data_IF_775215231655
#
_entry.id   IF_775215231655
#
_cell.length_a   1.000
_cell.length_b   1.000
_cell.length_c   1.000
_cell.angle_alpha   90.00
_cell.angle_beta   90.00
_cell.angle_gamma   90.00
#
_symmetry.space_group_name_H-M   'P 1'
#
loop_
_entity.id
_entity.type
_entity.pdbx_description
1 polymer ?
#
# COMPACT_ATOMS: atom_id res chain seq x y z
N UNK A 1 13.31 53.92 -11.83
CA UNK A 1 12.46 52.75 -12.21
C UNK A 1 12.30 51.97 -13.16
N UNK A 2 12.89 51.94 -14.36
CA UNK A 2 13.60 51.53 -15.39
C UNK A 2 14.30 50.01 -14.83
N UNK A 3 15.52 50.21 -13.89
CA UNK A 3 15.98 49.40 -14.09
C UNK A 3 15.51 47.90 -13.13
N UNK A 4 14.46 48.24 -12.27
CA UNK A 4 13.79 47.03 -11.67
C UNK A 4 12.92 45.95 -12.55
N UNK A 5 12.55 47.42 -13.53
CA UNK A 5 11.58 46.42 -14.60
C UNK A 5 12.36 45.53 -15.42
N UNK A 6 13.75 45.55 -15.38
CA UNK A 6 14.76 44.92 -16.71
C UNK A 6 15.06 43.74 -16.01
N UNK A 7 14.75 43.77 -14.77
CA UNK A 7 15.48 42.62 -13.99
C UNK A 7 14.12 41.76 -13.83
N UNK A 8 13.23 42.22 -13.46
CA UNK A 8 11.68 41.33 -13.44
C UNK A 8 11.61 40.37 -14.58
N UNK A 9 11.98 41.30 -15.62
CA UNK A 9 11.66 40.45 -17.02
C UNK A 9 12.86 39.62 -17.01
N UNK A 10 14.33 39.81 -17.01
CA UNK A 10 15.34 38.66 -16.85
C UNK A 10 14.75 37.31 -16.35
N UNK A 11 14.02 37.69 -14.84
CA UNK A 11 13.71 36.33 -14.20
C UNK A 11 13.18 36.08 -14.54
N UNK A 12 11.88 36.58 -15.08
CA UNK A 12 10.90 35.57 -15.55
C UNK A 12 10.99 34.94 -16.63
N UNK A 13 11.99 35.62 -17.74
CA UNK A 13 12.62 34.71 -18.92
C UNK A 13 13.26 33.50 -18.81
N UNK A 14 14.08 33.50 -17.41
CA UNK A 14 15.01 32.74 -17.08
C UNK A 14 14.04 31.51 -16.51
N UNK A 15 13.11 31.36 -15.93
CA UNK A 15 11.74 30.86 -15.17
C UNK A 15 11.17 30.10 -16.37
N UNK A 16 10.93 30.57 -17.35
CA UNK A 16 10.32 30.40 -18.18
C UNK A 16 10.99 29.29 -19.67
N UNK A 17 12.71 29.81 -19.46
CA UNK A 17 13.54 28.78 -20.30
C UNK A 17 13.70 27.64 -18.84
N UNK A 18 13.68 27.83 -18.18
CA UNK A 18 14.07 26.40 -17.15
C UNK A 18 12.75 25.54 -16.79
N UNK A 19 11.23 26.09 -16.93
CA UNK A 19 10.20 25.32 -17.31
C UNK A 19 10.14 24.47 -18.79
N UNK A 20 10.72 25.19 -19.82
CA UNK A 20 10.50 24.60 -20.85
C UNK A 20 11.84 23.86 -21.10
N UNK A 21 12.93 23.85 -20.81
CA UNK A 21 14.09 23.17 -20.77
C UNK A 21 13.62 21.58 -19.48
N UNK A 22 13.05 21.64 -18.86
CA UNK A 22 12.42 20.87 -17.65
C UNK A 22 11.25 20.15 -18.58
N UNK A 23 10.61 20.74 -19.30
CA UNK A 23 9.17 19.88 -20.53
C UNK A 23 9.87 19.41 -20.94
N UNK A 24 10.95 19.71 -21.88
CA UNK A 24 11.65 19.04 -22.95
C UNK A 24 12.56 18.01 -22.82
N UNK A 25 13.38 17.70 -21.40
CA UNK A 25 13.71 16.58 -20.99
C UNK A 25 12.89 15.36 -20.52
N UNK A 26 11.25 16.22 -20.12
CA UNK A 26 10.06 15.03 -19.46
C UNK A 26 9.48 14.65 -20.67
N UNK A 27 9.84 15.03 -21.91
CA UNK A 27 8.96 14.79 -23.50
C UNK A 27 9.45 13.83 -23.86
N UNK A 28 11.49 14.07 -24.01
CA UNK A 28 12.22 13.44 -24.39
C UNK A 28 12.19 11.86 -23.83
N UNK A 29 12.26 11.97 -22.24
CA UNK A 29 12.04 10.84 -21.69
C UNK A 29 10.64 10.17 -21.78
N UNK A 30 9.80 10.40 -21.76
CA UNK A 30 8.43 9.76 -22.64
C UNK A 30 8.47 9.43 -23.95
N UNK A 31 9.47 10.48 -25.15
CA UNK A 31 9.55 10.18 -26.50
C UNK A 31 10.55 9.01 -26.71
N UNK A 32 11.43 8.97 -25.59
CA UNK A 32 12.65 7.75 -25.87
C UNK A 32 11.51 6.23 -25.21
N UNK A 33 10.58 6.49 -24.83
CA UNK A 33 9.93 5.08 -25.25
C UNK A 33 10.08 4.67 -26.72
N UNK A 34 11.08 4.14 -27.07
CA UNK A 34 10.88 4.32 -28.76
C UNK A 34 9.94 2.87 -28.99
N UNK A 35 9.31 3.56 -30.04
CA UNK A 35 8.40 2.39 -30.95
C UNK A 35 8.67 1.24 -30.35
N UNK A 36 7.73 0.85 -29.61
CA UNK A 36 7.65 -1.21 -29.56
C UNK A 36 7.60 -1.74 -30.73
N UNK A 37 9.08 -1.73 -31.30
CA UNK A 37 8.77 -3.45 -32.04
C UNK A 37 7.55 -3.88 -31.51
N UNK A 38 6.75 -4.14 -32.68
CA UNK A 38 5.45 -5.21 -31.92
C UNK A 38 5.75 -6.41 -31.91
N UNK A 39 6.77 -6.87 -32.06
CA UNK A 39 7.65 -8.57 -31.77
C UNK A 39 8.49 -8.79 -30.49
N UNK A 40 8.66 -7.46 -29.51
CA UNK A 40 9.44 -7.51 -28.38
C UNK A 40 8.54 -7.56 -27.21
N UNK A 41 8.17 -8.30 -26.35
CA UNK A 41 7.29 -8.29 -25.06
C UNK A 41 7.84 -7.14 -24.30
N UNK A 42 6.89 -6.63 -23.80
CA UNK A 42 7.71 -5.49 -22.58
C UNK A 42 8.37 -6.05 -21.45
N UNK A 43 9.17 -5.54 -21.26
CA UNK A 43 9.98 -5.93 -19.84
C UNK A 43 9.27 -5.27 -18.94
N UNK A 44 8.89 -6.58 -18.10
CA UNK A 44 8.28 -5.76 -16.75
C UNK A 44 9.41 -5.67 -15.53
N UNK A 45 9.21 -4.67 -14.62
CA UNK A 45 10.65 -4.04 -13.57
C UNK A 45 9.28 -4.14 -12.18
N UNK A 46 10.06 -4.45 -10.86
CA UNK A 46 9.52 -4.27 -9.91
C UNK A 46 10.67 -3.31 -9.56
N UNK A 47 9.73 -2.18 -8.78
CA UNK A 47 10.43 -1.01 -8.63
C UNK A 47 9.99 -0.84 -7.08
N UNK A 48 10.73 -0.26 -6.08
CA UNK A 48 10.51 0.82 -4.93
C UNK A 48 10.40 1.86 -4.96
N UNK A 49 9.24 2.61 -4.70
CA UNK A 49 9.50 4.00 -4.76
C UNK A 49 10.12 4.67 -3.84
N UNK A 50 10.17 4.53 -2.76
CA UNK A 50 10.89 4.95 -2.04
C UNK A 50 12.32 4.03 -0.96
N UNK A 51 13.45 4.23 -0.74
CA UNK A 51 14.40 3.39 -0.30
C UNK A 51 14.89 3.76 1.19
N UNK A 52 13.92 2.76 2.11
CA UNK A 52 14.57 3.30 3.11
C UNK A 52 15.61 1.96 3.84
N UNK A 53 16.25 2.61 4.82
CA UNK A 53 17.03 1.51 5.23
C UNK A 53 16.59 0.65 5.95
N UNK A 54 16.81 -0.84 6.28
CA UNK A 54 16.45 -1.50 6.80
C UNK A 54 16.22 -1.51 8.81
N UNK A 55 17.42 -1.05 8.93
CA UNK A 55 16.99 -0.57 10.14
C UNK A 55 16.17 0.67 11.04
N UNK A 56 15.78 1.17 9.76
CA UNK A 56 14.79 2.64 10.16
C UNK A 56 12.71 1.89 9.79
N UNK A 57 13.11 0.84 9.30
CA UNK A 57 11.75 -0.11 9.10
C UNK A 57 10.90 -0.46 10.12
N UNK A 58 9.88 -0.15 10.95
CA UNK A 58 9.37 0.13 11.96
C UNK A 58 9.25 -1.84 11.95
N UNK A 59 9.05 -2.61 13.08
CA UNK A 59 9.19 -3.90 13.13
C UNK A 59 7.66 -3.87 14.08
N UNK A 60 6.87 -5.35 14.02
CA UNK A 60 6.01 -5.83 14.01
C UNK A 60 6.54 -7.02 15.25
N UNK A 61 6.28 -7.31 16.61
CA UNK A 61 5.95 -7.91 17.02
C UNK A 61 5.54 -8.59 18.31
N UNK A 62 3.69 -7.90 17.53
CA UNK A 62 2.36 -8.21 18.29
C UNK A 62 1.65 -8.08 17.46
N UNK A 63 0.35 -8.16 17.45
CA UNK A 63 -0.76 -7.92 16.96
C UNK A 63 -1.36 -6.41 17.23
N UNK A 64 -0.86 -5.96 18.61
CA UNK A 64 -0.92 -4.30 19.54
C UNK A 64 0.06 -3.29 18.53
N UNK A 65 1.17 -4.03 18.00
CA UNK A 65 2.15 -3.02 17.27
C UNK A 65 1.11 -2.36 15.88
N UNK A 66 0.37 -3.87 15.10
CA UNK A 66 -0.31 -3.94 14.05
C UNK A 66 -1.19 -2.78 14.20
N UNK A 67 -2.25 -3.20 15.06
CA UNK A 67 -3.21 -1.78 15.37
C UNK A 67 -2.70 -0.20 15.71
N UNK A 68 -1.93 -0.51 16.14
CA UNK A 68 -1.31 1.15 16.41
C UNK A 68 -0.64 1.31 15.35
N UNK A 69 -0.20 0.66 14.43
CA UNK A 69 0.21 1.13 13.33
C UNK A 69 -0.87 1.00 12.18
N UNK A 70 -1.93 0.53 12.20
CA UNK A 70 -2.62 0.71 11.02
C UNK A 70 -3.68 2.13 11.50
N UNK A 71 -4.02 2.39 12.94
CA UNK A 71 -4.25 3.58 13.41
C UNK A 71 -3.88 4.95 12.80
N UNK A 72 -2.31 4.88 12.51
CA UNK A 72 -1.89 5.83 11.70
C UNK A 72 -2.04 6.21 10.39
N UNK A 73 -2.37 5.11 9.81
CA UNK A 73 -1.87 5.44 8.45
C UNK A 73 -3.67 5.10 7.46
N UNK A 74 -4.98 4.54 8.11
CA UNK A 74 -6.44 4.25 7.95
C UNK A 74 -6.85 5.62 8.30
N UNK A 75 -7.67 5.51 6.54
CA UNK A 75 -8.52 6.79 6.47
C UNK A 75 -9.40 7.30 7.24
N UNK A 76 -10.26 8.75 7.33
CA UNK A 76 -10.75 9.32 8.12
C UNK A 76 -12.38 8.50 8.10
N UNK A 77 -12.33 7.49 6.85
CA UNK A 77 -13.53 7.22 6.80
C UNK A 77 -13.94 5.78 7.84
N UNK A 78 -12.98 5.89 8.20
CA UNK A 78 -13.04 4.06 9.07
C UNK A 78 -14.42 3.71 10.04
N UNK A 79 -15.44 5.01 10.18
CA UNK A 79 -16.40 5.00 11.23
C UNK A 79 -17.47 4.72 10.06
N UNK A 80 -17.70 5.05 8.42
CA UNK A 80 -18.69 5.25 7.80
C UNK A 80 -18.52 4.11 6.81
N UNK A 81 -17.32 3.38 6.64
CA UNK A 81 -17.14 2.44 5.13
C UNK A 81 -15.99 1.48 6.03
N UNK A 82 -16.52 0.53 5.81
CA UNK A 82 -15.84 -0.91 5.64
C UNK A 82 -14.43 -0.77 4.60
N UNK A 83 -13.18 -0.71 5.19
CA UNK A 83 -11.83 -0.75 4.14
C UNK A 83 -11.19 -2.33 4.48
N UNK A 84 -10.47 -2.11 3.83
CA UNK A 84 -9.32 -3.62 3.86
C UNK A 84 -8.09 -3.28 3.30
N UNK A 85 -6.64 -3.30 4.53
CA UNK A 85 -5.49 -3.27 4.10
C UNK A 85 -4.36 -4.35 4.08
N UNK A 86 -3.63 -4.36 3.24
CA UNK A 86 -2.26 -5.31 4.08
C UNK A 86 -1.39 -4.76 3.78
N UNK A 87 -0.61 -4.91 5.27
CA UNK A 87 0.88 -4.69 5.24
C UNK A 87 1.68 -5.75 5.16
N UNK A 88 2.72 -5.27 4.76
CA UNK A 88 3.62 -5.88 3.87
C UNK A 88 4.96 -6.29 4.62
N UNK A 89 5.64 -7.32 5.45
CA UNK A 89 6.96 -7.43 5.68
C UNK A 89 7.44 -8.05 5.33
N UNK A 90 8.92 -8.09 5.77
CA UNK A 90 9.76 -9.12 5.42
C UNK A 90 10.29 -10.20 6.65
N UNK A 91 10.89 -10.95 6.11
CA UNK A 91 11.30 -12.14 7.03
C UNK A 91 11.91 -12.17 8.49
N UNK A 92 12.29 -10.63 8.78
CA UNK A 92 12.47 -10.45 10.31
C UNK A 92 11.34 -9.41 10.66
N UNK A 93 10.13 -9.41 9.87
CA UNK A 93 8.66 -8.76 10.12
C UNK A 93 9.12 -7.22 10.38
N UNK A 94 10.01 -6.74 9.58
CA UNK A 94 9.85 -5.52 9.19
C UNK A 94 8.99 -4.95 8.31
N UNK A 95 8.66 -3.69 8.48
CA UNK A 95 7.49 -3.11 7.38
C UNK A 95 8.12 -2.74 6.40
N UNK A 96 7.86 -3.10 5.05
CA UNK A 96 8.03 -3.09 3.60
C UNK A 96 7.17 -1.84 3.23
N UNK A 97 6.11 -2.20 3.73
CA UNK A 97 4.85 -0.72 2.86
C UNK A 97 3.58 -1.27 3.68
N UNK A 98 2.81 -0.80 3.00
CA UNK A 98 1.11 -1.15 3.25
C UNK A 98 0.32 -1.16 1.32
N UNK A 99 -0.83 -1.53 1.71
CA UNK A 99 -1.34 -0.94 0.57
C UNK A 99 -2.76 -1.17 0.95
N UNK A 100 -4.03 -0.13 0.24
CA UNK A 100 -5.59 -0.44 0.68
C UNK A 100 -5.99 -0.83 -0.15
N UNK A 101 -6.52 -2.37 -0.35
CA UNK A 101 -6.98 -3.46 -1.07
C UNK A 101 -8.18 -3.08 -1.74
N UNK A 102 -8.91 -2.18 -0.66
CA UNK A 102 -10.49 -2.04 -1.26
C UNK A 102 -11.04 -0.95 -0.42
N UNK A 103 -12.36 -0.38 -1.11
CA UNK A 103 -12.86 0.50 0.19
C UNK A 103 -14.42 0.47 -0.98
N UNK A 104 -15.04 -0.07 0.43
CA UNK A 104 -16.70 -0.94 0.49
C UNK A 104 -17.55 0.07 0.41
N UNK A 105 -18.59 -0.37 0.32
CA UNK A 105 -19.90 0.16 0.53
C UNK A 105 -20.36 0.27 2.02
N UNK A 106 -21.72 0.63 2.54
CA UNK A 106 -22.17 0.41 3.65
C UNK A 106 -21.99 -0.84 4.69
N UNK A 107 -22.04 -2.14 3.73
CA UNK A 107 -22.80 -3.26 4.05
C UNK A 107 -21.54 -4.38 3.74
N UNK A 108 -20.34 -4.06 2.97
CA UNK A 108 -19.15 -4.72 3.31
C UNK A 108 -18.26 -4.46 2.49
N UNK A 109 -17.10 -4.94 2.26
CA UNK A 109 -15.99 -5.09 1.20
C UNK A 109 -15.51 -6.38 0.81
N UNK A 110 -15.60 -6.49 -0.57
CA UNK A 110 -14.80 -7.68 -1.31
C UNK A 110 -13.12 -7.70 -1.03
N UNK A 111 -12.66 -8.13 -0.64
CA UNK A 111 -11.20 -8.80 -1.06
C UNK A 111 -10.86 -9.67 -2.31
N UNK A 112 -9.91 -9.09 -3.13
CA UNK A 112 -9.83 -9.85 -4.02
C UNK A 112 -8.40 -10.93 -3.99
N UNK A 113 -8.01 -11.94 -3.45
CA UNK A 113 -7.00 -12.47 -3.21
C UNK A 113 -5.57 -12.55 -4.22
N UNK A 114 -6.03 -12.27 -5.46
CA UNK A 114 -4.66 -11.78 -6.28
C UNK A 114 -4.50 -10.60 -6.22
N UNK A 115 -4.91 -9.43 -5.68
CA UNK A 115 -4.57 -8.37 -5.53
C UNK A 115 -3.76 -8.40 -4.01
N UNK A 116 -3.94 -9.28 -2.84
CA UNK A 116 -2.99 -9.16 -1.62
C UNK A 116 -1.85 -9.68 -2.24
N UNK A 117 -2.21 -10.76 -3.06
CA UNK A 117 -1.22 -11.33 -3.69
C UNK A 117 0.29 -11.11 -4.86
N UNK A 118 -0.45 -10.06 -5.37
CA UNK A 118 -0.15 -9.53 -6.52
C UNK A 118 0.85 -8.44 -5.89
N UNK A 119 0.41 -7.43 -4.67
CA UNK A 119 1.28 -6.55 -4.11
C UNK A 119 2.06 -7.10 -3.51
N UNK A 120 1.74 -8.40 -2.61
CA UNK A 120 3.17 -8.89 -1.87
C UNK A 120 4.20 -9.45 -2.55
N UNK A 121 3.52 -9.98 -3.79
CA UNK A 121 4.82 -10.62 -4.38
C UNK A 121 5.74 -9.27 -5.12
N UNK A 122 5.21 -8.01 -5.48
CA UNK A 122 5.30 -7.12 -5.96
C UNK A 122 6.69 -6.16 -5.00
N UNK A 123 6.32 -6.46 -3.79
CA UNK A 123 6.66 -5.56 -2.34
C UNK A 123 7.78 -6.52 -2.38
N UNK A 124 8.32 -8.12 -2.81
CA UNK A 124 9.28 -9.39 -2.57
C UNK A 124 9.28 -9.36 -0.48
N UNK A 125 7.27 -9.14 -0.22
CA UNK A 125 7.28 -9.87 1.68
C UNK A 125 6.76 -11.28 1.36
N UNK A 126 7.95 -11.52 2.52
CA UNK A 126 7.93 -12.78 3.34
C UNK A 126 6.97 -12.68 4.02
N UNK A 127 6.00 -12.46 4.32
CA UNK A 127 4.61 -11.99 4.98
C UNK A 127 3.62 -11.25 5.09
N UNK A 128 2.78 -11.49 5.38
CA UNK A 128 1.80 -10.38 5.44
C UNK A 128 0.80 -10.54 6.58
N UNK A 129 0.05 -9.20 6.73
CA UNK A 129 -1.08 -8.93 7.54
C UNK A 129 -2.27 -8.70 7.12
N UNK A 130 -3.56 -8.81 6.90
CA UNK A 130 -4.38 -7.94 6.58
C UNK A 130 -5.40 -7.30 7.30
N UNK A 131 -5.89 -6.31 7.23
CA UNK A 131 -6.72 -5.67 8.25
C UNK A 131 -8.22 -5.20 7.69
N UNK A 132 -9.08 -5.46 8.34
CA UNK A 132 -10.20 -4.66 7.95
C UNK A 132 -11.14 -3.96 8.79
N UNK A 133 -11.78 -2.84 8.60
CA UNK A 133 -12.35 -2.20 10.13
C UNK A 133 -14.15 -2.52 9.90
N UNK A 134 -14.89 -2.19 11.11
CA UNK A 134 -15.93 -2.31 10.77
C UNK A 134 -16.68 -1.51 11.72
N UNK A 135 -17.09 -0.16 10.99
CA UNK A 135 -18.18 0.91 11.24
C UNK A 135 -18.84 0.96 12.37
N UNK A 136 -19.10 -0.19 12.65
CA UNK A 136 -20.54 -0.79 13.30
C UNK A 136 -19.82 -0.82 15.05
N UNK A 137 -18.34 -0.97 14.99
CA UNK A 137 -17.87 -1.14 16.21
C UNK A 137 -17.78 -2.57 16.80
N UNK A 138 -18.40 -3.62 15.97
CA UNK A 138 -18.34 -5.06 16.76
C UNK A 138 -17.15 -5.47 15.95
N UNK A 139 -16.16 -6.14 16.74
CA UNK A 139 -15.51 -6.76 16.67
C UNK A 139 -15.28 -8.17 16.76
N UNK A 140 -16.49 -9.02 16.78
CA UNK A 140 -16.29 -10.14 16.28
C UNK A 140 -16.33 -10.44 14.69
N UNK A 141 -15.47 -11.49 14.39
CA UNK A 141 -15.58 -11.99 12.97
C UNK A 141 -16.75 -12.19 12.72
N UNK A 142 -17.08 -12.34 11.42
CA UNK A 142 -18.58 -12.91 10.79
C UNK A 142 -17.49 -13.80 9.60
N UNK A 143 -18.64 -14.69 9.25
CA UNK A 143 -18.42 -16.29 8.48
C UNK A 143 -17.66 -16.00 7.33
N UNK A 144 -17.93 -14.70 6.85
CA UNK A 144 -17.14 -14.55 5.64
C UNK A 144 -15.85 -13.72 5.87
N UNK A 145 -15.37 -13.38 7.41
CA UNK A 145 -13.97 -13.03 7.33
C UNK A 145 -12.76 -14.14 7.49
N UNK A 146 -14.07 -15.08 8.64
CA UNK A 146 -13.27 -16.53 8.67
C UNK A 146 -13.23 -17.17 7.25
N UNK A 147 -13.99 -17.27 6.34
CA UNK A 147 -13.71 -17.81 5.33
C UNK A 147 -12.37 -16.91 4.04
N UNK A 148 -12.67 -15.53 4.18
CA UNK A 148 -11.51 -14.99 3.52
C UNK A 148 -10.22 -15.35 4.18
N UNK A 149 -10.28 -15.27 5.67
CA UNK A 149 -8.76 -15.46 6.21
C UNK A 149 -7.89 -17.10 6.16
N UNK A 150 -8.80 -17.89 5.99
CA UNK A 150 -8.67 -19.10 5.02
C UNK A 150 -8.10 -19.53 3.82
N UNK A 151 -8.59 -18.42 2.85
CA UNK A 151 -8.34 -18.70 1.65
C UNK A 151 -7.02 -17.83 1.26
N UNK A 152 -6.98 -17.06 2.24
CA UNK A 152 -5.40 -15.99 2.22
C UNK A 152 -4.55 -17.14 2.42
N UNK A 153 -4.74 -17.91 3.68
CA UNK A 153 -3.85 -18.67 4.63
C UNK A 153 -3.44 -19.63 3.29
N UNK A 154 -4.63 -20.18 3.13
CA UNK A 154 -3.84 -21.18 2.06
C UNK A 154 -3.42 -20.95 0.82
N UNK A 155 -3.57 -19.48 -0.02
CA UNK A 155 -3.09 -19.13 -0.94
C UNK A 155 -1.82 -18.58 -0.75
N UNK A 156 -1.31 -18.32 0.54
CA UNK A 156 -0.24 -17.79 0.87
C UNK A 156 0.89 -18.58 1.14
N UNK A 157 0.23 -20.23 1.75
CA UNK A 157 1.23 -21.44 1.88
C UNK A 157 1.59 -21.98 0.37
N UNK A 158 1.13 -21.79 -0.53
CA UNK A 158 1.32 -22.21 -1.79
C UNK A 158 2.48 -21.24 -2.50
N UNK A 159 2.12 -20.03 -2.01
CA UNK A 159 3.60 -19.26 -2.65
C UNK A 159 4.88 -18.77 -1.73
N UNK A 160 4.48 -19.48 -0.67
CA UNK A 160 5.61 -19.41 0.54
C UNK A 160 5.80 -17.94 1.14
N UNK A 161 4.48 -16.93 1.50
CA UNK A 161 3.92 -15.82 2.15
C UNK A 161 3.27 -16.18 3.31
N UNK A 162 3.58 -16.16 4.27
CA UNK A 162 3.17 -16.74 5.51
C UNK A 162 1.69 -15.21 5.71
N UNK A 163 0.49 -15.75 5.65
CA UNK A 163 -0.20 -14.89 6.27
C UNK A 163 0.07 -15.23 7.88
N UNK A 164 0.28 -13.85 8.92
CA UNK A 164 0.80 -13.55 10.34
C UNK A 164 -0.57 -13.33 10.93
N UNK A 165 -1.48 -12.59 10.84
CA UNK A 165 -2.39 -12.34 11.54
C UNK A 165 -3.86 -11.96 10.07
N UNK A 166 -4.84 -11.16 10.82
CA UNK A 166 -6.00 -11.11 10.10
C UNK A 166 -6.68 -10.13 11.17
N UNK A 167 -6.85 -8.80 11.15
CA UNK A 167 -6.95 -7.71 12.19
C UNK A 167 -8.57 -7.57 11.98
N UNK A 168 -9.39 -7.42 12.42
CA UNK A 168 -10.41 -6.48 12.69
C UNK A 168 -10.21 -5.36 13.37
N UNK A 169 -10.66 -4.07 12.74
CA UNK A 169 -10.49 -2.61 13.97
C UNK A 169 -11.48 -2.06 13.94
N UNK A 170 -11.93 -1.80 15.23
CA UNK A 170 -12.75 -0.12 15.19
C UNK A 170 -11.90 1.04 16.08
N UNK A 171 -12.48 2.21 15.83
CA UNK A 171 -12.14 3.46 16.91
C UNK A 171 -11.74 3.30 17.77
N UNK A 172 -12.26 1.95 18.70
CA UNK A 172 -12.02 1.99 20.18
C UNK A 172 -10.99 0.84 20.47
N UNK A 173 -11.09 -0.36 19.40
CA UNK A 173 -10.12 -1.37 20.00
C UNK A 173 -9.87 -2.48 17.98
N UNK A 174 -9.06 -3.65 18.65
CA UNK A 174 -9.03 -4.55 17.42
C UNK A 174 -9.38 -6.16 18.32
N UNK A 175 -9.48 -7.10 17.38
CA UNK A 175 -9.57 -8.31 17.25
C UNK A 175 -8.71 -8.65 16.58
N UNK A 176 -7.79 -9.82 17.10
CA UNK A 176 -6.76 -10.38 15.98
C UNK A 176 -7.06 -11.82 16.26
N UNK A 177 -7.49 -12.49 15.08
CA UNK A 177 -7.85 -13.57 14.62
C UNK A 177 -6.80 -14.89 14.56
N UNK A 178 -4.86 -14.46 14.94
CA UNK A 178 -4.01 -15.02 15.29
C UNK A 178 -4.10 -15.18 16.50
N UNK A 179 -4.28 -14.59 17.80
CA UNK A 179 -4.82 -14.17 18.74
C UNK A 179 -5.59 -15.14 19.83
N UNK A 180 -6.57 -15.03 19.03
CA UNK A 180 -7.89 -15.97 19.33
C UNK A 180 -8.32 -17.23 18.73
N UNK A 181 -6.84 -17.49 17.58
CA UNK A 181 -6.84 -19.38 17.59
C UNK A 181 -7.85 -19.41 16.32
N UNK A 182 -8.13 -18.54 15.60
CA UNK A 182 -9.14 -18.53 14.79
C UNK A 182 -8.74 -18.46 12.84
N UNK A 183 -7.45 -18.71 12.94
CA UNK A 183 -6.84 -18.61 11.54
C UNK A 183 -6.46 -19.80 11.22
#
# INVERSE_FOLDING_TARGET
MTKYFSIILAVIGLVFAIYEFRKSKKDKQVSGLGKLNANRPPKIRIVYSKNQKAKDRPKITSSRDVYYWFKQVWSSQMQTREEMYVLLLNRNNRVLGYHQLSMGGITGTVADIRLIYAVALKSLATSIIIAHNHPSGNLNPSNSDISLTRKVKDAGELLDISLLDHLIITNDGYYSMNDEGKM
#
